data_IF_450295922996
#
_entry.id   IF_450295922996
#
_cell.length_a   1.000
_cell.length_b   1.000
_cell.length_c   1.000
_cell.angle_alpha   90.00
_cell.angle_beta   90.00
_cell.angle_gamma   90.00
#
_symmetry.space_group_name_H-M   'P 1'
#
loop_
_entity.id
_entity.type
_entity.pdbx_description
1 polymer ?
#
# COMPACT_ATOMS: atom_id res chain seq x y z
N UNK A 1 -19.90 30.77 -42.60
CA UNK A 1 -20.27 31.07 -41.08
C UNK A 1 -21.35 29.39 -40.61
N UNK A 2 -21.12 28.86 -39.16
CA UNK A 2 -22.05 28.25 -38.89
C UNK A 2 -21.78 26.67 -39.42
N UNK A 3 -20.58 25.67 -39.70
CA UNK A 3 -20.36 24.50 -39.19
C UNK A 3 -20.81 24.11 -37.86
N UNK A 4 -22.29 23.51 -37.60
CA UNK A 4 -23.06 22.94 -36.35
C UNK A 4 -22.34 21.30 -36.30
N UNK A 5 -21.17 21.94 -35.54
CA UNK A 5 -20.70 20.38 -34.41
C UNK A 5 -21.50 20.53 -33.69
N UNK A 6 -22.29 19.25 -33.89
CA UNK A 6 -23.16 18.15 -33.13
C UNK A 6 -22.29 17.63 -32.04
N UNK A 7 -22.33 18.49 -31.00
CA UNK A 7 -21.64 17.57 -29.89
C UNK A 7 -22.89 16.55 -29.16
N UNK A 8 -22.64 15.63 -29.67
CA UNK A 8 -23.42 13.91 -29.22
C UNK A 8 -22.73 13.89 -27.50
N UNK A 9 -24.06 14.54 -26.71
CA UNK A 9 -24.03 15.07 -25.43
C UNK A 9 -24.21 13.45 -24.71
N UNK A 10 -23.12 12.62 -25.00
CA UNK A 10 -22.89 11.16 -24.16
C UNK A 10 -21.75 12.03 -23.26
N UNK A 11 -22.34 11.84 -22.05
CA UNK A 11 -21.99 12.33 -20.64
C UNK A 11 -21.28 11.10 -20.15
N UNK A 12 -19.94 11.15 -20.38
CA UNK A 12 -18.76 9.90 -19.95
C UNK A 12 -18.44 10.07 -18.99
N UNK A 13 -19.38 9.35 -18.21
CA UNK A 13 -19.62 9.03 -16.63
C UNK A 13 -18.28 7.88 -15.70
N UNK A 14 -17.67 8.51 -15.27
CA UNK A 14 -16.69 7.52 -14.46
C UNK A 14 -17.17 7.87 -13.22
N UNK A 15 -17.10 6.31 -12.45
CA UNK A 15 -16.99 6.73 -10.52
C UNK A 15 -15.87 6.44 -10.28
N UNK A 16 -15.65 7.60 -8.86
CA UNK A 16 -14.50 8.14 -8.17
C UNK A 16 -15.04 7.20 -6.90
N UNK A 17 -14.12 6.17 -6.18
CA UNK A 17 -14.19 5.95 -4.78
C UNK A 17 -12.89 6.61 -4.33
N UNK A 18 -13.36 7.44 -3.52
CA UNK A 18 -12.50 8.14 -2.45
C UNK A 18 -11.95 7.29 -1.03
N UNK A 19 -11.43 7.15 -0.79
CA UNK A 19 -10.64 5.80 0.15
C UNK A 19 -10.05 6.26 1.45
N UNK A 20 -10.40 7.73 1.97
CA UNK A 20 -9.47 8.43 3.41
C UNK A 20 -10.45 8.40 4.10
N UNK A 21 -10.96 7.31 4.81
CA UNK A 21 -11.48 6.58 6.26
C UNK A 21 -12.64 6.46 6.07
N UNK A 22 -13.69 6.67 4.90
CA UNK A 22 -15.37 6.38 4.88
C UNK A 22 -14.90 6.43 3.15
N UNK A 23 -15.53 5.24 2.95
CA UNK A 23 -16.01 5.64 1.75
C UNK A 23 -17.05 6.30 1.16
N UNK A 24 -16.40 7.60 0.05
CA UNK A 24 -17.06 7.95 -0.69
C UNK A 24 -17.20 7.83 -2.16
N UNK A 25 -18.34 7.88 -2.55
CA UNK A 25 -18.55 8.02 -4.27
C UNK A 25 -18.83 9.18 -5.35
N UNK A 26 -17.84 9.93 -5.84
CA UNK A 26 -18.27 10.31 -6.57
C UNK A 26 -18.43 10.27 -8.08
N UNK A 27 -19.19 10.66 -8.77
CA UNK A 27 -19.81 10.69 -10.29
C UNK A 27 -19.27 12.03 -10.72
N UNK A 28 -17.77 11.30 -11.89
CA UNK A 28 -17.64 12.34 -12.80
C UNK A 28 -17.35 12.46 -14.43
N UNK A 29 -17.81 13.38 -14.63
CA UNK A 29 -17.87 13.19 -16.63
C UNK A 29 -16.76 13.93 -17.08
N UNK A 30 -16.32 12.86 -17.83
CA UNK A 30 -14.57 12.92 -18.33
C UNK A 30 -14.69 12.53 -19.64
N UNK A 31 -13.94 13.37 -20.31
CA UNK A 31 -13.55 12.97 -22.02
C UNK A 31 -12.55 11.78 -22.01
N UNK A 32 -12.51 10.85 -22.67
CA UNK A 32 -11.37 9.74 -23.20
C UNK A 32 -10.54 10.28 -23.44
N UNK A 33 -10.31 12.00 -24.48
CA UNK A 33 -9.48 12.35 -24.53
C UNK A 33 -8.47 13.21 -23.40
N UNK A 34 -9.35 13.41 -22.48
CA UNK A 34 -8.83 13.77 -21.04
C UNK A 34 -7.38 13.15 -20.72
N UNK A 35 -6.61 14.43 -20.38
CA UNK A 35 -4.88 14.01 -20.07
C UNK A 35 -4.89 13.86 -18.39
N UNK A 36 -4.28 12.49 -17.60
CA UNK A 36 -4.66 12.25 -16.28
C UNK A 36 -4.03 13.82 -15.34
N UNK A 37 -3.46 14.54 -15.49
CA UNK A 37 -3.42 15.66 -15.02
C UNK A 37 -4.52 16.70 -15.11
N UNK A 38 -5.07 16.86 -16.01
CA UNK A 38 -6.57 17.43 -16.07
C UNK A 38 -7.78 16.40 -15.36
N UNK A 39 -7.76 15.20 -15.31
CA UNK A 39 -8.48 14.70 -14.47
C UNK A 39 -8.24 14.96 -12.57
N UNK A 40 -6.82 14.37 -12.66
CA UNK A 40 -6.62 14.78 -10.95
C UNK A 40 -6.98 16.13 -10.18
N UNK A 41 -6.74 17.21 -11.51
CA UNK A 41 -7.62 18.97 -11.07
C UNK A 41 -9.19 18.76 -10.86
N UNK A 42 -9.83 18.20 -12.15
CA UNK A 42 -11.05 17.84 -11.84
C UNK A 42 -11.86 17.36 -10.86
N UNK A 43 -10.79 16.11 -10.19
CA UNK A 43 -11.12 15.56 -8.64
C UNK A 43 -10.68 16.19 -7.73
N UNK A 44 -9.92 17.17 -7.45
CA UNK A 44 -9.55 18.16 -6.33
C UNK A 44 -11.07 19.08 -6.60
N UNK A 45 -11.41 19.85 -7.50
CA UNK A 45 -12.53 20.71 -7.75
C UNK A 45 -13.03 20.17 -6.69
N UNK A 46 -13.87 18.93 -7.57
CA UNK A 46 -14.82 18.08 -6.82
C UNK A 46 -15.28 17.32 -5.82
N UNK A 47 -13.81 17.15 -5.21
CA UNK A 47 -13.70 16.88 -3.86
C UNK A 47 -13.52 18.04 -2.85
N UNK A 48 -13.64 18.85 -3.43
CA UNK A 48 -12.94 20.21 -2.73
C UNK A 48 -11.77 19.68 -1.32
N UNK A 49 -11.02 19.30 -2.14
CA UNK A 49 -9.77 19.32 -1.18
C UNK A 49 -8.38 19.70 -2.07
N UNK A 50 -8.15 20.91 -0.86
CA UNK A 50 -7.06 22.22 -1.31
C UNK A 50 -5.96 21.56 -0.41
N UNK A 51 -5.82 20.42 -0.22
CA UNK A 51 -4.88 20.18 1.15
C UNK A 51 -3.89 19.23 0.49
N UNK A 52 -2.77 19.70 1.08
CA UNK A 52 -1.61 18.37 1.02
C UNK A 52 -1.57 16.93 1.03
N UNK A 53 -2.73 16.81 1.58
CA UNK A 53 -3.28 15.86 1.34
C UNK A 53 -3.69 15.13 -0.35
N UNK A 54 -4.12 15.88 -0.77
CA UNK A 54 -4.35 15.38 -2.48
C UNK A 54 -2.66 15.08 -3.44
N UNK A 55 -1.59 15.96 -2.84
CA UNK A 55 -0.36 15.35 -3.73
C UNK A 55 0.20 14.27 -2.95
N UNK A 56 -0.21 13.96 -2.42
CA UNK A 56 -0.11 12.19 -1.30
C UNK A 56 -1.29 11.25 -2.21
N UNK A 57 -2.15 11.79 -2.67
CA UNK A 57 -3.10 10.75 -2.97
C UNK A 57 -2.82 10.12 -4.30
N UNK A 58 -3.10 8.21 -4.41
CA UNK A 58 -2.78 7.87 -5.64
C UNK A 58 -3.97 7.69 -5.93
N UNK A 59 -4.20 7.79 -7.86
CA UNK A 59 -5.23 7.20 -8.23
C UNK A 59 -4.64 5.93 -9.06
N UNK A 60 -5.80 5.01 -8.68
CA UNK A 60 -5.40 3.64 -8.96
C UNK A 60 -7.00 3.32 -10.55
N UNK A 61 -6.73 2.59 -11.15
CA UNK A 61 -7.28 2.05 -12.16
C UNK A 61 -7.34 0.05 -12.69
N UNK A 62 -8.13 -0.59 -12.10
CA UNK A 62 -7.67 -1.79 -11.96
C UNK A 62 -6.37 -2.42 -11.11
N UNK A 63 -6.52 -1.67 -9.63
CA UNK A 63 -5.22 -2.07 -9.02
C UNK A 63 -3.95 -1.49 -9.59
N UNK A 64 -3.41 -0.96 -10.65
CA UNK A 64 -2.51 -0.06 -11.25
C UNK A 64 -2.13 1.37 -11.01
N UNK A 65 -1.38 2.15 -10.64
CA UNK A 65 -1.40 2.95 -10.04
C UNK A 65 -1.47 4.09 -11.17
N UNK A 66 -2.26 5.27 -11.69
CA UNK A 66 -1.78 5.84 -12.78
C UNK A 66 -2.04 7.45 -12.67
N UNK A 67 0.34 7.63 -12.69
CA UNK A 67 0.80 8.32 -12.38
C UNK A 67 1.06 9.39 -13.81
N UNK A 68 1.45 8.71 -14.59
CA UNK A 68 2.12 9.77 -16.04
C UNK A 68 0.86 10.79 -16.28
N UNK A 69 1.00 12.13 -16.05
CA UNK A 69 0.38 13.00 -16.47
C UNK A 69 -0.14 13.18 -18.05
N UNK A 70 0.80 13.10 -18.70
CA UNK A 70 0.67 13.31 -20.19
C UNK A 70 -0.15 12.37 -21.10
N UNK A 71 -0.34 10.75 -20.23
CA UNK A 71 -1.04 9.67 -20.87
C UNK A 71 -2.94 10.40 -20.78
N UNK A 72 -3.69 10.17 -21.96
CA UNK A 72 -4.63 9.81 -22.07
C UNK A 72 -5.60 9.12 -21.32
N UNK A 73 -7.22 9.30 -20.71
CA UNK A 73 -8.04 8.61 -20.02
C UNK A 73 -8.20 6.99 -20.79
N UNK A 74 -8.25 7.24 -22.46
CA UNK A 74 -8.27 6.11 -23.80
C UNK A 74 -6.96 5.48 -23.34
N UNK A 75 -5.77 5.75 -23.21
CA UNK A 75 -4.55 5.08 -23.10
C UNK A 75 -4.67 3.23 -22.05
N UNK A 76 -5.26 4.32 -20.98
CA UNK A 76 -5.27 3.19 -19.87
C UNK A 76 -6.38 2.57 -19.90
N UNK A 77 -7.21 2.63 -21.30
CA UNK A 77 -8.69 1.81 -21.37
C UNK A 77 -10.11 2.45 -20.52
N UNK A 78 -9.47 3.53 -20.17
CA UNK A 78 -10.63 4.51 -18.63
C UNK A 78 -11.68 4.66 -19.62
N UNK A 79 -12.85 4.47 -19.60
CA UNK A 79 -14.50 4.46 -20.30
C UNK A 79 -15.32 4.68 -19.40
N UNK A 80 -16.52 5.15 -20.01
CA UNK A 80 -17.86 5.21 -19.27
C UNK A 80 -17.82 4.25 -18.30
N UNK A 81 -18.68 4.25 -17.13
CA UNK A 81 -19.23 3.61 -15.79
C UNK A 81 -17.96 2.76 -15.68
N UNK A 82 -16.70 3.52 -15.73
CA UNK A 82 -15.43 2.83 -14.78
C UNK A 82 -14.76 3.17 -13.71
N UNK A 83 -14.45 2.47 -12.36
CA UNK A 83 -14.44 3.15 -11.14
C UNK A 83 -12.74 2.73 -10.99
N UNK A 84 -12.27 4.30 -10.60
CA UNK A 84 -11.44 4.54 -10.39
C UNK A 84 -11.41 5.04 -8.99
N UNK A 85 -10.37 4.14 -8.18
CA UNK A 85 -9.90 4.57 -6.91
C UNK A 85 -8.50 5.54 -6.42
N UNK A 86 -9.60 6.40 -5.53
CA UNK A 86 -8.38 7.30 -5.18
C UNK A 86 -7.83 7.05 -3.39
N UNK A 87 -6.86 6.76 -3.30
CA UNK A 87 -5.85 5.71 -1.97
C UNK A 87 -4.86 7.15 -1.96
N UNK A 88 -5.37 7.47 -0.06
CA UNK A 88 -4.52 8.16 0.47
C UNK A 88 -3.08 7.62 0.96
N UNK A 89 -1.92 8.42 0.66
CA UNK A 89 -0.68 7.54 0.68
C UNK A 89 -0.48 8.25 2.63
N UNK A 90 -0.91 8.62 2.70
CA UNK A 90 -1.02 9.18 4.29
C UNK A 90 -1.97 9.20 5.16
N UNK A 91 -1.69 7.56 5.72
CA UNK A 91 -2.29 6.50 6.84
C UNK A 91 -3.11 7.18 6.99
N UNK A 92 -3.98 6.94 6.70
CA UNK A 92 -5.38 6.37 7.97
C UNK A 92 -6.22 4.63 7.41
N UNK A 93 -4.84 3.96 8.11
CA UNK A 93 -5.05 2.43 7.99
C UNK A 93 -6.05 1.79 9.31
N UNK A 94 -7.05 2.16 8.41
CA UNK A 94 -7.94 1.50 9.46
C UNK A 94 -9.01 0.25 8.40
N UNK A 95 -9.05 0.75 7.05
CA UNK A 95 -9.50 -0.43 6.22
C UNK A 95 -9.78 0.07 4.93
N UNK A 96 -8.96 -1.48 4.02
CA UNK A 96 -8.78 -1.33 2.43
C UNK A 96 -7.13 -1.17 2.09
N UNK A 97 -6.80 -2.62 1.32
CA UNK A 97 -5.52 -2.64 1.25
C UNK A 97 -4.77 -1.50 0.12
N UNK A 98 -3.51 -1.23 -0.05
CA UNK A 98 -3.09 -0.70 -0.64
C UNK A 98 -1.25 -1.02 -0.48
N UNK A 99 -0.87 -1.53 -1.20
CA UNK A 99 0.71 -1.32 -1.81
C UNK A 99 1.76 -0.93 -0.44
N UNK A 100 1.69 -2.77 0.73
CA UNK A 100 2.87 -2.80 1.42
C UNK A 100 3.13 -4.07 2.48
N UNK A 101 2.28 -3.65 3.42
CA UNK A 101 1.65 -5.36 4.30
C UNK A 101 0.38 -5.59 4.00
N UNK A 102 -0.28 -6.38 4.05
CA UNK A 102 -1.15 -7.58 4.57
C UNK A 102 -1.39 -7.57 5.58
N UNK A 103 -1.87 -6.78 6.62
CA UNK A 103 -2.32 -7.52 7.94
C UNK A 103 -3.42 -8.31 8.25
N UNK A 104 -2.57 -9.47 8.84
CA UNK A 104 -3.24 -10.62 8.70
C UNK A 104 -4.89 -10.28 9.63
N UNK A 105 -5.66 -10.78 8.88
CA UNK A 105 -6.90 -10.89 9.85
C UNK A 105 -6.98 -11.86 10.49
N UNK A 106 -7.18 -11.71 11.89
CA UNK A 106 -7.18 -12.54 13.22
C UNK A 106 -8.37 -13.32 13.37
N UNK A 107 -9.17 -12.32 12.92
CA UNK A 107 -10.68 -13.15 13.05
C UNK A 107 -10.77 -14.39 11.97
N UNK A 108 -10.20 -14.63 11.17
CA UNK A 108 -9.79 -15.61 10.26
C UNK A 108 -8.95 -16.89 11.16
N UNK A 109 -9.37 -17.81 10.84
CA UNK A 109 -8.40 -19.24 11.66
C UNK A 109 -7.38 -19.30 10.73
N UNK A 110 -7.72 -18.76 9.13
CA UNK A 110 -6.30 -19.15 7.67
C UNK A 110 -5.34 -17.82 7.98
N UNK A 111 -5.04 -17.12 8.62
CA UNK A 111 -3.84 -16.29 8.78
C UNK A 111 -2.66 -16.64 9.78
N UNK A 112 -3.46 -17.55 10.95
CA UNK A 112 -2.77 -18.11 12.40
C UNK A 112 -1.99 -19.26 12.20
N UNK A 113 -0.77 -19.24 10.74
CA UNK A 113 0.14 -20.10 11.12
C UNK A 113 0.64 -20.49 12.44
N UNK A 114 0.41 -21.55 13.12
CA UNK A 114 1.59 -22.24 14.28
C UNK A 114 2.59 -23.04 13.14
N UNK A 115 3.85 -22.09 14.04
CA UNK A 115 4.81 -22.70 13.22
C UNK A 115 5.58 -23.57 14.73
N UNK A 116 5.92 -25.09 14.07
CA UNK A 116 6.51 -25.86 15.11
C UNK A 116 8.28 -25.45 15.48
N UNK A 117 8.64 -25.12 16.46
CA UNK A 117 10.01 -24.89 16.67
C UNK A 117 10.78 -25.78 16.08
N UNK A 118 11.74 -25.62 15.39
CA UNK A 118 12.85 -26.62 15.44
C UNK A 118 14.00 -26.92 16.35
N UNK A 119 14.79 -28.14 16.59
CA UNK A 119 15.96 -28.13 17.41
C UNK A 119 16.80 -28.06 16.80
N UNK A 120 16.99 -27.35 15.17
CA UNK A 120 18.22 -27.21 14.81
C UNK A 120 18.51 -25.66 15.33
N UNK A 121 19.59 -25.49 16.22
CA UNK A 121 19.34 -23.92 16.34
C UNK A 121 20.73 -22.91 15.80
N UNK A 122 19.65 -22.49 14.81
CA UNK A 122 20.65 -21.36 14.17
C UNK A 122 20.47 -19.53 14.54
N UNK A 123 22.07 -19.68 14.84
CA UNK A 123 22.25 -18.08 15.54
C UNK A 123 21.35 -17.07 15.20
N UNK A 124 20.78 -16.81 14.27
CA UNK A 124 19.74 -15.70 13.61
C UNK A 124 18.63 -16.02 13.71
N UNK A 125 17.96 -17.14 13.91
CA UNK A 125 16.21 -17.80 14.34
C UNK A 125 15.87 -17.92 15.38
N UNK A 126 16.15 -17.18 16.48
CA UNK A 126 15.99 -17.11 17.80
C UNK A 126 15.05 -16.32 18.12
N UNK A 127 13.93 -16.31 18.87
CA UNK A 127 12.93 -15.61 18.99
C UNK A 127 12.82 -15.57 20.47
N UNK A 128 12.39 -13.94 20.71
CA UNK A 128 12.72 -13.86 22.17
C UNK A 128 10.61 -13.90 22.35
N UNK A 129 10.69 -13.56 23.83
CA UNK A 129 9.21 -13.18 24.14
C UNK A 129 8.81 -11.70 23.71
N UNK A 130 7.20 -11.76 22.86
CA UNK A 130 6.45 -10.77 22.09
C UNK A 130 6.62 -10.80 20.84
N UNK A 131 6.50 -9.28 20.73
CA UNK A 131 7.06 -9.23 19.18
C UNK A 131 8.41 -9.56 18.48
N UNK A 132 8.28 -10.45 17.52
CA UNK A 132 9.42 -11.06 16.06
C UNK A 132 9.09 -10.11 15.06
N UNK A 133 9.74 -9.56 14.43
CA UNK A 133 10.11 -9.65 13.32
C UNK A 133 10.33 -11.15 12.15
N UNK A 134 10.15 -10.87 11.21
CA UNK A 134 11.18 -11.61 9.99
C UNK A 134 11.47 -11.21 8.89
N UNK A 135 12.46 -11.35 8.81
CA UNK A 135 13.24 -10.76 7.43
C UNK A 135 14.18 -11.44 6.48
N UNK A 136 14.86 -11.39 5.46
CA UNK A 136 15.92 -11.86 5.04
C UNK A 136 17.41 -11.24 4.84
N UNK A 137 18.18 -11.90 5.11
CA UNK A 137 19.59 -10.95 5.45
C UNK A 137 20.03 -10.78 3.61
N UNK A 138 20.59 -9.63 3.35
CA UNK A 138 21.04 -9.27 1.50
C UNK A 138 22.37 -9.48 1.79
N UNK A 139 23.45 -9.44 3.03
CA UNK A 139 24.37 -9.20 3.00
C UNK A 139 25.15 -10.60 2.56
N UNK A 140 26.17 -9.99 1.45
CA UNK A 140 27.34 -11.70 0.86
C UNK A 140 27.83 -11.86 2.12
N UNK A 141 28.28 -11.29 2.84
CA UNK A 141 29.76 -11.19 4.02
C UNK A 141 29.28 -12.14 5.10
N UNK A 142 27.83 -12.13 5.55
CA UNK A 142 27.23 -12.65 6.40
C UNK A 142 26.33 -14.15 6.44
N UNK A 143 27.31 -14.71 7.47
CA UNK A 143 27.00 -16.26 7.30
C UNK A 143 24.99 -16.81 6.65
N UNK A 144 24.60 -15.72 7.46
CA UNK A 144 22.76 -15.98 7.07
C UNK A 144 22.77 -15.09 5.83
N UNK A 145 23.54 -15.13 5.12
CA UNK A 145 23.18 -14.30 3.66
C UNK A 145 21.76 -15.03 3.26
N UNK A 146 20.66 -14.77 2.49
CA UNK A 146 19.87 -14.99 1.58
C UNK A 146 19.08 -16.40 2.84
N UNK A 147 19.56 -16.13 4.17
CA UNK A 147 18.48 -17.01 5.25
C UNK A 147 17.69 -16.30 5.54
N UNK A 148 16.44 -16.70 6.18
CA UNK A 148 15.66 -15.41 7.09
C UNK A 148 16.08 -15.88 8.70
N UNK A 149 15.49 -14.86 8.55
CA UNK A 149 15.98 -14.30 10.51
C UNK A 149 14.77 -13.94 10.85
N UNK A 150 15.36 -13.98 12.31
CA UNK A 150 13.85 -13.41 13.22
C UNK A 150 14.97 -12.42 14.34
N UNK A 151 14.03 -11.31 14.35
CA UNK A 151 14.23 -10.04 14.62
C UNK A 151 13.66 -9.56 15.98
N UNK A 152 14.11 -10.14 17.00
CA UNK A 152 13.49 -9.74 18.47
C UNK A 152 13.31 -7.97 19.23
N UNK A 153 11.41 -7.91 18.17
CA UNK A 153 11.57 -6.62 19.26
C UNK A 153 11.10 -6.46 20.47
N UNK A 154 10.39 -7.56 21.17
CA UNK A 154 9.64 -7.67 22.16
C UNK A 154 8.54 -6.79 22.62
N UNK A 155 8.16 -6.95 24.20
CA UNK A 155 7.04 -5.99 24.33
C UNK A 155 7.09 -4.42 24.49
N UNK A 156 6.57 -3.80 23.32
CA UNK A 156 6.57 -2.62 23.42
C UNK A 156 6.12 -2.25 21.88
N UNK A 157 5.61 -0.69 21.98
CA UNK A 157 4.68 -0.35 21.09
C UNK A 157 5.80 -0.42 20.13
N UNK A 158 5.12 -0.90 18.76
CA UNK A 158 6.67 -0.59 17.48
C UNK A 158 5.32 -0.56 16.46
N UNK A 159 5.46 0.28 15.78
CA UNK A 159 4.98 0.33 14.07
C UNK A 159 5.94 0.18 13.86
N UNK A 160 5.37 -0.99 12.39
CA UNK A 160 6.40 -0.96 11.60
C UNK A 160 6.94 -0.21 10.49
N UNK A 161 6.08 0.67 10.12
CA UNK A 161 6.40 1.99 9.08
C UNK A 161 7.22 3.05 9.36
N UNK A 162 7.18 3.48 11.26
CA UNK A 162 7.84 4.43 12.05
C UNK A 162 8.92 3.77 12.21
N UNK A 163 8.98 2.92 12.91
CA UNK A 163 9.93 2.22 14.13
C UNK A 163 10.90 1.76 13.43
N UNK A 164 10.72 0.90 11.87
CA UNK A 164 11.86 0.00 11.60
C UNK A 164 12.39 0.53 10.49
N UNK A 165 14.17 0.62 11.44
CA UNK A 165 14.98 1.95 10.75
C UNK A 165 16.36 0.95 11.32
N UNK A 166 17.60 1.00 10.50
CA UNK A 166 18.89 0.30 10.50
C UNK A 166 19.02 0.35 12.45
N UNK A 167 18.40 0.62 13.16
CA UNK A 167 18.45 0.92 14.80
C UNK A 167 18.07 -0.71 15.46
N UNK A 168 16.98 -0.43 14.86
CA UNK A 168 15.33 -1.35 15.41
C UNK A 168 15.52 -3.07 14.50
N UNK A 169 15.82 -3.13 13.52
CA UNK A 169 15.14 -4.12 12.83
C UNK A 169 17.17 -4.28 11.94
N UNK A 170 17.38 -5.12 12.66
CA UNK A 170 18.73 -5.60 11.95
C UNK A 170 19.13 -7.21 12.19
N UNK A 171 19.83 -7.37 10.90
CA UNK A 171 19.96 -8.95 11.04
C UNK A 171 21.01 -9.26 12.56
N UNK A 172 21.00 -10.10 12.92
CA UNK A 172 22.05 -10.47 14.13
C UNK A 172 22.91 -10.43 14.33
N UNK A 173 23.30 -11.10 12.98
CA UNK A 173 24.78 -11.41 12.72
C UNK A 173 25.84 -10.50 12.13
N UNK A 174 25.05 -9.51 11.50
CA UNK A 174 25.78 -8.81 10.62
C UNK A 174 25.22 -6.55 11.22
N UNK A 175 24.53 -7.23 11.81
CA UNK A 175 24.19 -5.94 12.53
C UNK A 175 23.31 -4.68 11.32
N UNK A 176 23.65 -5.18 9.93
CA UNK A 176 22.89 -4.43 8.80
C UNK A 176 21.32 -4.83 8.98
N UNK A 177 20.87 -3.57 8.66
CA UNK A 177 19.24 -3.16 8.11
C UNK A 177 18.46 -4.39 7.54
N UNK A 178 17.52 -4.92 7.83
CA UNK A 178 16.84 -5.97 7.32
C UNK A 178 15.06 -5.54 7.17
N UNK A 179 15.03 -5.45 5.48
CA UNK A 179 13.31 -5.45 5.47
C UNK A 179 12.49 -6.32 6.21
N UNK A 180 11.34 -5.47 7.13
CA UNK A 180 10.89 -6.83 7.67
C UNK A 180 9.41 -7.27 6.73
N UNK A 181 9.29 -8.69 6.56
CA UNK A 181 8.64 -9.21 5.32
C UNK A 181 7.09 -9.82 6.46
N UNK A 182 7.22 -10.07 7.84
CA UNK A 182 5.89 -10.91 8.40
C UNK A 182 6.52 -10.70 9.95
N UNK A 183 5.58 -10.67 10.61
CA UNK A 183 5.78 -10.45 11.70
C UNK A 183 4.79 -11.46 12.60
N UNK A 184 5.32 -11.95 13.94
CA UNK A 184 4.97 -12.77 14.73
C UNK A 184 5.07 -12.38 16.07
N UNK A 185 4.11 -12.93 16.97
CA UNK A 185 4.03 -12.83 18.95
C UNK A 185 4.66 -14.16 19.19
N UNK A 186 5.45 -13.99 19.64
CA UNK A 186 6.12 -15.30 20.45
C UNK A 186 5.75 -15.15 21.89
N UNK A 187 5.17 -16.41 22.68
CA UNK A 187 5.02 -16.44 23.79
C UNK A 187 4.54 -15.33 24.77
N UNK A 188 3.25 -15.11 24.19
CA UNK A 188 2.43 -13.84 24.58
C UNK A 188 1.18 -14.30 25.25
N UNK A 189 1.02 -15.22 26.09
CA UNK A 189 0.13 -16.02 26.81
C UNK A 189 0.07 -14.86 28.17
#
# INVERSE_FOLDING_TARGET
MLGSYMHSNVANIVYLKYMSGMERTYTLDVEPSMIVQQLKRYIREKTGDDNDSFQKMSLLFNGNVIDDDNKTLQYYDIKEKTLLELHDSSGNLGDIGCLGMKFADVSTSDALKRCIWSKKESHWRKAARGLCLEGMCNNSECNAFKQQLIISIGYKKFDVVNDADETTVICPECEQYVEPNICGFNNCW
#
